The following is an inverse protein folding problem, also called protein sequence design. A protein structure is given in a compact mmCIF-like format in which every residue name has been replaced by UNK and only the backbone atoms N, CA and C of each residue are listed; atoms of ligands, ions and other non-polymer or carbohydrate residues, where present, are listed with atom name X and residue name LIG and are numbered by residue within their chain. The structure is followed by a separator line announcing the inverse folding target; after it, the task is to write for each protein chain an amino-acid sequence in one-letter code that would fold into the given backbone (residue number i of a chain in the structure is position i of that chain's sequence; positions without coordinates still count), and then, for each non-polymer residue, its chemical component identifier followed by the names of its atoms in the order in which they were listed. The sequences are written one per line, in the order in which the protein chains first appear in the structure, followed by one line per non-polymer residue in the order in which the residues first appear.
data_IF_104982886114
#
_entry.id   IF_104982886114
#
_cell.length_a   1.000
_cell.length_b   1.000
_cell.length_c   1.000
_cell.angle_alpha   90.00
_cell.angle_beta   90.00
_cell.angle_gamma   90.00
#
_symmetry.space_group_name_H-M   'P 1'
#
loop_
_entity.id
_entity.type
_entity.pdbx_description
1 polymer ?
#
# COMPACT_ATOMS: atom_id res chain seq x y z
N UNK A 1 17.46 -0.65 5.92
CA UNK A 1 15.94 0.00 6.17
C UNK A 1 15.45 0.82 5.07
N UNK A 2 14.37 1.04 4.54
CA UNK A 2 13.69 1.06 3.41
C UNK A 2 13.35 2.39 3.10
N UNK A 3 13.89 3.52 1.93
CA UNK A 3 13.72 4.65 2.12
C UNK A 3 12.42 4.74 1.18
N UNK A 4 11.47 5.25 2.10
CA UNK A 4 10.36 5.79 1.12
C UNK A 4 10.47 7.31 -0.02
N UNK A 5 9.76 6.33 -0.89
CA UNK A 5 10.02 7.49 -2.04
C UNK A 5 8.70 8.06 -2.66
N UNK A 6 8.21 9.21 -2.36
CA UNK A 6 6.76 9.71 -2.55
C UNK A 6 5.88 9.37 -3.89
N UNK A 7 4.43 9.25 -4.13
CA UNK A 7 4.08 8.44 -5.03
C UNK A 7 4.79 6.58 -5.35
N UNK A 8 5.54 6.24 -4.84
CA UNK A 8 5.87 5.09 -4.57
C UNK A 8 4.61 4.09 -3.82
N UNK A 9 4.32 3.02 -4.55
CA UNK A 9 3.72 1.88 -4.07
C UNK A 9 4.68 0.61 -3.48
N UNK A 10 3.90 0.74 -2.45
CA UNK A 10 3.90 -0.27 -1.16
C UNK A 10 3.08 -1.28 -0.71
N UNK A 11 3.78 -2.48 -0.48
CA UNK A 11 2.78 -3.03 0.51
C UNK A 11 2.95 -2.80 2.04
N UNK A 12 1.97 -2.64 2.62
CA UNK A 12 2.30 -2.07 4.16
C UNK A 12 1.27 -3.24 4.69
N UNK A 13 2.24 -3.80 5.80
CA UNK A 13 1.72 -4.66 6.99
C UNK A 13 1.79 -3.83 8.57
N UNK A 14 0.97 -4.13 8.90
CA UNK A 14 0.08 -3.29 9.71
C UNK A 14 -0.03 -4.59 11.14
N UNK A 15 0.10 -4.43 12.47
CA UNK A 15 -0.24 -4.96 13.68
C UNK A 15 -1.58 -5.28 13.66
N UNK A 16 -2.39 -5.95 13.56
CA UNK A 16 -3.56 -5.83 14.08
C UNK A 16 -3.62 -6.32 15.75
N UNK A 17 -4.02 -5.48 16.67
CA UNK A 17 -4.65 -5.55 17.67
C UNK A 17 -5.79 -6.83 17.88
N UNK A 18 -5.47 -7.92 18.44
CA UNK A 18 -6.19 -9.09 19.10
C UNK A 18 -5.94 -10.52 18.30
N UNK A 19 -5.27 -10.05 16.84
CA UNK A 19 -5.55 -11.35 16.43
C UNK A 19 -3.45 -11.93 15.75
N UNK A 20 -4.02 -13.08 15.85
CA UNK A 20 -2.56 -14.09 15.29
C UNK A 20 -2.40 -13.39 14.27
N UNK A 21 -2.65 -12.48 13.00
CA UNK A 21 -2.33 -12.23 12.06
C UNK A 21 -2.26 -11.09 11.43
N UNK A 22 -1.06 -11.00 10.47
CA UNK A 22 -1.11 -9.48 10.13
C UNK A 22 -1.86 -9.02 8.85
N UNK A 23 -2.03 -7.57 9.09
CA UNK A 23 -3.16 -6.86 8.01
C UNK A 23 -2.24 -6.47 7.08
N UNK A 24 -2.58 -6.72 5.93
CA UNK A 24 -1.57 -6.79 4.85
C UNK A 24 -2.78 -5.34 4.07
N UNK A 25 -2.18 -3.86 3.41
CA UNK A 25 -3.20 -3.27 2.22
C UNK A 25 -1.73 -2.71 1.47
N UNK A 26 -2.12 -2.41 0.39
CA UNK A 26 -1.56 -1.82 -0.65
C UNK A 26 -2.01 -0.30 -0.84
N UNK A 27 -0.30 0.52 -0.48
CA UNK A 27 -1.08 2.00 -0.60
C UNK A 27 0.10 3.02 -1.42
N UNK A 28 -0.25 4.40 -2.10
CA UNK A 28 0.80 5.03 -2.48
C UNK A 28 1.19 6.25 -0.87
N UNK A 29 2.40 6.03 -0.54
CA UNK A 29 3.09 6.88 -0.47
C UNK A 29 3.09 8.28 -0.17
N UNK A 30 2.68 9.00 0.50
CA UNK A 30 3.03 10.30 -0.32
C UNK A 30 3.86 11.34 0.96
N UNK A 31 3.94 11.10 2.43
CA UNK A 31 4.72 11.93 3.33
C UNK A 31 4.26 11.65 4.92
N UNK A 32 5.19 11.85 5.23
CA UNK A 32 5.95 11.72 6.71
C UNK A 32 5.49 12.45 7.58
N UNK A 33 4.71 12.64 8.52
CA UNK A 33 4.24 14.10 8.79
C UNK A 33 4.58 13.83 11.05
N UNK A 34 5.60 14.11 11.50
CA UNK A 34 5.72 13.86 12.76
C UNK A 34 5.72 11.92 12.99
N UNK A 35 4.85 11.73 13.99
CA UNK A 35 4.74 10.07 14.07
C UNK A 35 3.84 9.45 13.00
N UNK A 36 3.23 9.81 12.18
CA UNK A 36 2.28 9.59 10.87
C UNK A 36 2.83 9.11 9.60
N UNK A 37 2.45 8.17 9.21
CA UNK A 37 2.22 7.78 7.90
C UNK A 37 0.94 8.38 6.90
N UNK A 38 1.41 9.09 6.09
CA UNK A 38 0.28 9.65 4.87
C UNK A 38 0.28 8.51 3.94
N UNK A 39 -0.75 7.80 3.78
CA UNK A 39 -1.13 7.24 2.34
C UNK A 39 -2.45 7.42 1.75
N UNK A 40 -2.61 6.95 0.01
CA UNK A 40 -3.74 6.79 -0.55
C UNK A 40 -3.71 5.18 -0.40
N UNK A 41 -5.06 4.69 0.45
CA UNK A 41 -5.04 3.43 0.46
C UNK A 41 -6.22 2.87 -0.61
N UNK A 42 -6.71 1.87 -1.54
CA UNK A 42 -7.51 1.92 -2.83
C UNK A 42 -8.37 0.66 -1.94
N UNK A 43 -9.06 0.91 -1.76
CA UNK A 43 -11.01 -0.04 -1.30
C UNK A 43 -11.25 -0.49 -2.91
N UNK A 44 -10.96 -1.91 -3.20
CA UNK A 44 -11.84 -2.54 -4.25
C UNK A 44 -12.95 -2.98 -4.12
N UNK A 45 -13.98 -2.11 -4.58
CA UNK A 45 -15.45 -2.65 -4.38
C UNK A 45 -15.79 -3.09 -5.50
N UNK A 46 -15.72 -4.44 -5.60
CA UNK A 46 -16.22 -5.92 -6.50
C UNK A 46 -17.43 -5.53 -7.65
N UNK A 47 -18.11 -4.40 -7.47
CA UNK A 47 -19.22 -4.06 -7.78
C UNK A 47 -19.51 -2.57 -8.88
N UNK A 48 -18.42 -1.63 -8.60
CA UNK A 48 -18.30 -0.54 -9.17
C UNK A 48 -17.20 -0.06 -9.65
N UNK A 49 -16.79 0.52 -10.97
CA UNK A 49 -16.49 1.43 -11.54
C UNK A 49 -15.67 3.00 -10.48
N UNK A 50 -16.31 3.12 -9.50
CA UNK A 50 -15.84 3.95 -8.44
C UNK A 50 -14.30 3.93 -7.67
N UNK A 51 -13.33 4.32 -7.94
CA UNK A 51 -12.30 4.20 -7.00
C UNK A 51 -12.15 5.17 -5.98
N UNK A 52 -12.35 4.69 -4.81
CA UNK A 52 -12.50 6.17 -3.89
C UNK A 52 -11.09 5.99 -2.68
N UNK A 53 -10.17 6.83 -3.40
CA UNK A 53 -8.51 7.12 -2.92
C UNK A 53 -9.22 7.73 -1.31
N UNK A 54 -9.17 6.91 -0.24
CA UNK A 54 -8.87 7.68 0.96
C UNK A 54 -7.84 7.50 1.38
N UNK A 55 -7.82 9.16 2.00
CA UNK A 55 -6.63 9.58 2.57
C UNK A 55 -5.93 9.00 3.98
N UNK A 56 -5.40 8.13 4.06
CA UNK A 56 -5.43 7.49 4.98
C UNK A 56 -3.85 7.78 6.55
N UNK A 57 -3.78 8.53 7.79
CA UNK A 57 -3.38 8.93 8.37
C UNK A 57 -3.05 7.97 8.93
N UNK A 58 -2.12 7.05 9.51
CA UNK A 58 -1.85 6.64 9.98
C UNK A 58 -0.49 6.20 11.07
N UNK A 59 -0.44 5.91 12.67
CA UNK A 59 0.95 5.95 13.29
C UNK A 59 2.22 5.40 12.68
N UNK A 60 2.95 5.22 13.11
CA UNK A 60 4.19 4.79 12.24
C UNK A 60 4.21 3.14 13.46
N UNK A 61 4.09 3.25 14.24
CA UNK A 61 3.91 2.08 15.04
C UNK A 61 3.24 1.25 15.24
N UNK A 62 2.00 1.40 14.17
CA UNK A 62 0.85 -0.20 13.30
C UNK A 62 1.35 -0.19 12.46
N UNK A 63 2.90 0.30 11.77
CA UNK A 63 2.93 -0.28 10.65
C UNK A 63 4.39 -1.69 11.20
N UNK A 64 4.17 -2.72 10.88
CA UNK A 64 5.27 -3.54 11.53
C UNK A 64 5.99 -3.63 10.53
N UNK A 65 6.17 -3.85 9.18
CA UNK A 65 6.90 -4.24 8.27
C UNK A 65 6.44 -2.99 6.48
N UNK A 66 7.21 -2.74 5.62
CA UNK A 66 7.15 -1.94 4.29
C UNK A 66 7.59 -2.94 3.21
N UNK A 67 7.31 -3.31 2.26
CA UNK A 67 8.01 -4.22 0.83
C UNK A 67 7.59 -3.11 -0.04
N UNK A 68 8.26 -2.66 -1.03
CA UNK A 68 7.80 -2.38 -2.38
C UNK A 68 7.63 -3.30 -3.52
N UNK A 69 6.30 -2.98 -3.90
CA UNK A 69 5.71 -3.72 -4.82
C UNK A 69 6.92 -4.60 -5.76
N UNK A 70 7.90 -3.74 -6.35
CA UNK A 70 8.81 -4.12 -6.92
C UNK A 70 9.47 -4.85 -6.79
N UNK A 71 10.27 -4.82 -5.43
CA UNK A 71 10.85 -6.03 -4.93
C UNK A 71 10.23 -7.39 -4.83
N UNK A 72 8.63 -7.70 -4.80
CA UNK A 72 7.77 -8.45 -4.56
C UNK A 72 7.30 -9.44 -5.93
N UNK A 73 7.49 -8.43 -6.78
CA UNK A 73 6.89 -8.98 -7.78
C UNK A 73 8.19 -9.35 -9.10
N UNK A 74 9.82 -8.74 -8.45
CA UNK A 74 10.73 -9.17 -8.92
C UNK A 74 11.68 -8.33 -10.67
N UNK A 75 11.56 -9.42 -11.94
CA UNK A 75 12.02 -8.72 -12.97
C UNK A 75 10.98 -9.89 -13.30
N UNK A 76 9.80 -10.16 -12.99
CA UNK A 76 8.40 -11.08 -13.58
C UNK A 76 8.13 -9.85 -14.72
N UNK A 77 7.88 -9.81 -15.90
CA UNK A 77 7.56 -9.05 -16.83
C UNK A 77 6.14 -9.70 -16.81
N UNK A 78 5.17 -8.66 -15.83
CA UNK A 78 3.75 -8.86 -15.24
C UNK A 78 2.77 -8.36 -16.58
N UNK A 79 1.90 -9.35 -17.35
CA UNK A 79 1.32 -8.91 -18.11
C UNK A 79 0.87 -7.73 -17.87
N UNK A 80 0.48 -6.64 -18.68
CA UNK A 80 0.30 -5.25 -18.47
C UNK A 80 -1.01 -4.77 -17.99
N UNK A 81 -2.12 -5.69 -17.73
CA UNK A 81 -3.31 -6.30 -17.46
C UNK A 81 -3.09 -7.12 -15.74
N UNK A 82 -2.10 -7.15 -15.71
CA UNK A 82 -1.81 -7.55 -14.16
C UNK A 82 -0.95 -6.49 -13.77
N UNK A 83 0.03 -6.15 -13.91
CA UNK A 83 0.62 -4.84 -13.84
C UNK A 83 -0.61 -4.06 -13.34
N UNK A 84 -1.52 -3.64 -13.82
CA UNK A 84 -2.58 -2.84 -13.51
C UNK A 84 -3.57 -3.05 -12.44
N UNK A 85 -3.65 -4.32 -12.51
CA UNK A 85 -4.80 -4.95 -11.06
C UNK A 85 -4.05 -4.47 -10.03
N UNK A 86 -2.26 -4.59 -10.10
CA UNK A 86 -1.08 -4.72 -8.96
C UNK A 86 -1.52 -2.93 -8.77
N UNK A 87 -1.59 -2.11 -10.12
CA UNK A 87 -0.98 -0.41 -10.42
C UNK A 87 -2.08 -0.01 -9.96
N UNK A 88 -3.59 -0.36 -10.28
CA UNK A 88 -4.60 0.53 -10.94
C UNK A 88 -5.04 2.06 -10.98
N UNK A 89 -4.28 2.32 -11.97
CA UNK A 89 -4.46 3.75 -12.35
C UNK A 89 -4.96 3.43 -13.89
N UNK A 90 -6.19 4.12 -13.80
CA UNK A 90 -6.30 5.61 -13.89
C UNK A 90 -6.78 6.12 -12.98
#
# INVERSE_FOLDING_TARGET
MTKLVKKQRYLFIRYCDNTRFDMYFRANYIDIVCKHLRVYDYEDTTTNLSKREYLHIMPFQWIKSIQKLEDIIGDTILPLDVVRLIDNFW
#
